data_IF_918161694347
#
_entry.id   IF_918161694347
#
_cell.length_a   1.000
_cell.length_b   1.000
_cell.length_c   1.000
_cell.angle_alpha   90.00
_cell.angle_beta   90.00
_cell.angle_gamma   90.00
#
_symmetry.space_group_name_H-M   'P 1'
#
loop_
_entity.id
_entity.type
_entity.pdbx_description
1 polymer ?
#
# COMPACT_ATOMS: atom_id res chain seq x y z
N UNK A 1 -5.23 -10.53 -14.70
CA UNK A 1 -6.58 -9.47 -12.94
C UNK A 1 -5.46 -9.26 -12.24
N UNK A 2 -5.26 -8.22 -11.43
CA UNK A 2 -4.35 -7.80 -10.20
C UNK A 2 -5.38 -8.23 -9.27
N UNK A 3 -4.96 -8.69 -7.83
CA UNK A 3 -5.41 -9.61 -6.67
C UNK A 3 -5.77 -8.58 -5.61
N UNK A 4 -5.37 -6.87 -6.19
CA UNK A 4 -5.32 -5.95 -5.48
C UNK A 4 -5.28 -6.14 -4.06
N UNK A 5 -4.52 -6.90 -3.42
CA UNK A 5 -3.81 -7.24 -2.06
C UNK A 5 -2.78 -6.27 -1.50
N UNK A 6 -1.92 -5.66 -2.24
CA UNK A 6 -0.68 -4.51 -2.18
C UNK A 6 -1.43 -2.95 -3.10
N UNK A 7 -1.36 -2.31 -2.13
CA UNK A 7 -1.50 -0.78 -2.69
C UNK A 7 -0.39 -0.31 -3.80
N UNK A 8 0.55 -0.96 -3.97
CA UNK A 8 1.54 -0.69 -4.81
C UNK A 8 2.79 -1.62 -4.50
N UNK A 9 3.60 -0.96 -5.09
CA UNK A 9 5.35 -1.44 -5.36
C UNK A 9 6.29 -0.44 -5.34
N UNK A 10 6.87 -0.53 -3.96
CA UNK A 10 8.65 0.50 -4.51
C UNK A 10 8.89 -0.24 -4.78
N UNK A 11 10.07 0.34 -5.99
CA UNK A 11 11.41 0.45 -6.79
C UNK A 11 12.49 0.12 -5.79
N UNK A 12 13.44 -0.62 -6.31
CA UNK A 12 14.36 -0.72 -5.56
C UNK A 12 15.55 -0.13 -6.20
N UNK A 13 16.44 0.35 -5.83
CA UNK A 13 18.02 0.22 -7.10
C UNK A 13 18.10 -0.48 -8.09
N UNK A 14 18.87 0.46 -8.56
CA UNK A 14 19.84 -0.72 -9.66
C UNK A 14 20.81 -1.78 -8.92
N UNK A 15 20.25 -2.91 -9.06
CA UNK A 15 21.09 -4.25 -8.10
C UNK A 15 20.39 -4.87 -7.03
N UNK A 16 19.35 -3.76 -6.64
CA UNK A 16 18.84 -4.07 -5.60
C UNK A 16 18.49 -3.25 -4.00
N UNK A 17 17.71 -3.63 -3.20
CA UNK A 17 17.61 -2.62 -2.06
C UNK A 17 19.03 -2.73 -1.31
N UNK A 18 20.04 -3.50 -1.36
CA UNK A 18 20.91 -3.97 -0.61
C UNK A 18 22.23 -2.91 -1.15
N UNK A 19 22.30 -2.69 -2.05
CA UNK A 19 22.94 -1.79 -2.93
C UNK A 19 23.44 -0.60 -2.76
N UNK A 20 21.96 0.19 -2.52
CA UNK A 20 21.92 1.62 -2.11
C UNK A 20 20.76 1.61 -0.92
N UNK A 21 21.25 1.12 0.14
CA UNK A 21 19.95 1.02 1.75
C UNK A 21 19.31 2.54 1.81
N UNK A 22 19.98 3.21 1.83
CA UNK A 22 19.53 5.06 1.75
C UNK A 22 18.69 5.64 0.49
N UNK A 23 18.85 5.20 -0.43
CA UNK A 23 17.67 5.22 -1.61
C UNK A 23 16.82 4.60 -1.61
N UNK A 24 16.79 2.97 -1.27
CA UNK A 24 15.81 2.32 -0.81
C UNK A 24 14.90 3.27 0.56
N UNK A 25 15.59 3.53 1.82
CA UNK A 25 15.06 4.11 2.84
C UNK A 25 14.29 5.43 2.49
N UNK A 26 14.49 6.29 1.20
CA UNK A 26 14.30 7.44 0.86
C UNK A 26 12.82 6.91 0.15
N UNK A 27 12.82 6.26 -0.76
CA UNK A 27 11.97 5.44 -1.71
C UNK A 27 10.48 5.14 -0.71
N UNK A 28 10.84 4.12 0.45
CA UNK A 28 9.96 3.81 1.31
C UNK A 28 9.11 4.97 1.98
N UNK A 29 10.12 5.85 2.51
CA UNK A 29 9.94 7.40 3.28
C UNK A 29 8.80 8.00 2.38
N UNK A 30 9.04 8.29 1.11
CA UNK A 30 8.20 8.99 0.05
C UNK A 30 6.76 8.36 -0.36
N UNK A 31 7.30 6.78 0.08
CA UNK A 31 5.94 6.31 -0.12
C UNK A 31 4.67 6.20 1.02
N UNK A 32 5.57 6.50 2.43
CA UNK A 32 4.95 6.49 3.96
C UNK A 32 4.18 7.87 3.80
N UNK A 33 4.80 8.95 3.62
CA UNK A 33 5.03 10.32 3.66
C UNK A 33 3.29 10.56 2.36
N UNK A 34 3.35 9.82 1.12
CA UNK A 34 2.40 10.44 0.47
C UNK A 34 1.42 9.94 0.94
N UNK A 35 0.94 8.07 1.68
CA UNK A 35 -0.04 7.54 2.09
C UNK A 35 -0.67 8.27 3.49
N UNK A 36 0.17 8.51 4.15
CA UNK A 36 -0.25 9.59 5.04
C UNK A 36 -1.12 10.72 4.67
N UNK A 37 -0.40 11.82 3.71
CA UNK A 37 -0.77 12.35 3.68
C UNK A 37 -2.55 13.04 2.68
N UNK A 38 -2.70 11.26 2.12
CA UNK A 38 -3.97 11.40 1.90
C UNK A 38 -5.01 10.68 3.12
N UNK A 39 -4.72 9.66 3.99
CA UNK A 39 -5.57 9.18 4.95
C UNK A 39 -5.49 10.28 5.82
N UNK A 40 -4.50 10.96 6.34
CA UNK A 40 -5.01 11.58 7.78
C UNK A 40 -5.80 12.84 7.51
N UNK A 41 -6.31 12.99 6.11
CA UNK A 41 -7.27 14.05 5.76
C UNK A 41 -9.08 13.31 6.04
N UNK A 42 -9.03 12.52 6.26
CA UNK A 42 -10.45 11.72 6.43
C UNK A 42 -10.44 11.04 8.00
N UNK A 43 -11.88 11.22 8.47
CA UNK A 43 -11.98 11.34 9.78
C UNK A 43 -11.93 9.63 10.12
N UNK A 44 -11.81 8.76 11.30
CA UNK A 44 -11.34 8.00 11.77
C UNK A 44 -12.75 7.01 11.06
N UNK A 45 -13.87 6.82 10.78
CA UNK A 45 -15.00 6.25 10.84
C UNK A 45 -14.84 5.72 9.34
N UNK A 46 -14.04 6.76 8.38
CA UNK A 46 -13.75 7.21 7.25
C UNK A 46 -12.84 5.46 6.96
N UNK A 47 -11.85 5.73 7.51
CA UNK A 47 -10.34 4.83 7.67
C UNK A 47 -11.34 3.43 8.14
N UNK A 48 -12.10 3.06 9.23
CA UNK A 48 -12.49 2.46 9.38
C UNK A 48 -13.46 1.43 7.84
N UNK A 49 -14.33 1.93 7.48
CA UNK A 49 -14.70 1.73 6.61
C UNK A 49 -14.22 1.17 5.27
N UNK A 50 -12.75 1.78 4.92
CA UNK A 50 -12.32 1.50 3.67
C UNK A 50 -11.23 0.54 3.96
N UNK A 51 -10.64 0.43 5.34
CA UNK A 51 -10.12 -0.49 5.84
C UNK A 51 -10.59 -2.24 5.83
N UNK A 52 -12.20 -1.75 6.34
CA UNK A 52 -13.18 -3.01 5.85
C UNK A 52 -13.43 -3.40 4.38
N UNK A 53 -13.57 -2.79 3.37
CA UNK A 53 -14.20 -2.68 2.47
C UNK A 53 -12.86 -3.60 1.39
N UNK A 54 -11.80 -2.85 1.78
CA UNK A 54 -10.65 -3.24 1.44
C UNK A 54 -10.12 -5.01 1.59
N UNK A 55 -10.69 -5.59 2.68
CA UNK A 55 -10.37 -6.72 3.25
C UNK A 55 -11.51 -7.56 2.74
N UNK A 56 -12.71 -7.49 2.76
CA UNK A 56 -14.17 -7.79 2.27
C UNK A 56 -13.84 -8.38 0.45
N UNK A 57 -13.08 -7.38 -0.02
CA UNK A 57 -12.64 -7.20 -1.36
C UNK A 57 -11.92 -8.58 -2.00
N UNK A 58 -11.54 -8.71 -0.72
CA UNK A 58 -9.95 -9.96 -1.20
C UNK A 58 -10.93 -11.17 -1.60
N UNK A 59 -10.33 -12.30 -2.61
CA UNK A 59 -10.72 -13.59 -2.48
C UNK A 59 -11.71 -13.29 -3.97
N UNK A 60 -11.62 -14.50 -4.23
CA UNK A 60 -12.91 -15.19 -5.50
C UNK A 60 -13.58 -16.07 -4.91
N UNK A 61 -14.71 -16.34 -4.93
CA UNK A 61 -15.47 -17.39 -4.89
C UNK A 61 -17.04 -17.57 -5.53
N UNK A 62 -17.18 -19.09 -5.97
CA UNK A 62 -18.29 -19.24 -6.34
C UNK A 62 -19.15 -19.84 -5.29
N UNK A 63 -20.24 -19.47 -5.60
CA UNK A 63 -21.71 -19.72 -4.59
C UNK A 63 -22.37 -21.26 -5.82
N UNK A 64 -21.96 -21.81 -4.24
CA UNK A 64 -23.06 -23.88 -5.01
C UNK A 64 -24.51 -23.24 -5.30
#
# INVERSE_FOLDING_TARGET
>A
MALKVVNGIIPEPVEGAHTNPQETANNIKQQILKDLKDLMKRNPSVLVNYRNKKIQSMGFFEEE
#
